data_IF_975155335763
#
_entry.id   IF_975155335763
#
_cell.length_a   1.000
_cell.length_b   1.000
_cell.length_c   1.000
_cell.angle_alpha   90.00
_cell.angle_beta   90.00
_cell.angle_gamma   90.00
#
_symmetry.space_group_name_H-M   'P 1'
#
loop_
_entity.id
_entity.type
_entity.pdbx_description
1 polymer ?
#
# COMPACT_ATOMS: atom_id res chain seq x y z
N UNK A 1 12.92 -18.08 12.92
CA UNK A 1 11.83 -16.96 13.79
C UNK A 1 12.82 -15.49 13.51
N UNK A 2 11.98 -14.27 13.71
CA UNK A 2 13.03 -13.37 13.69
C UNK A 2 13.21 -12.99 15.15
N UNK A 3 14.62 -12.47 15.85
CA UNK A 3 15.06 -12.46 16.70
C UNK A 3 16.05 -11.39 17.49
N UNK A 4 15.59 -10.48 18.14
CA UNK A 4 16.01 -9.78 18.93
C UNK A 4 16.85 -9.97 19.90
N UNK A 5 18.07 -9.48 20.96
CA UNK A 5 18.38 -10.08 21.81
C UNK A 5 19.49 -8.47 22.15
N UNK A 6 19.13 -8.59 23.54
CA UNK A 6 19.95 -7.13 24.47
C UNK A 6 20.26 -7.51 25.66
N UNK A 7 21.72 -7.29 26.19
CA UNK A 7 21.71 -7.57 27.42
C UNK A 7 22.50 -6.22 28.14
N UNK A 8 22.11 -6.06 29.41
CA UNK A 8 22.92 -5.14 30.42
C UNK A 8 23.52 -5.49 31.49
N UNK A 9 23.34 -4.37 32.69
CA UNK A 9 24.05 -5.40 33.72
C UNK A 9 23.22 -4.35 34.72
N UNK A 10 22.45 -5.91 35.47
CA UNK A 10 21.39 -5.43 36.27
C UNK A 10 21.27 -5.67 37.77
N UNK A 11 20.32 -5.57 38.86
CA UNK A 11 20.35 -6.53 40.48
C UNK A 11 19.04 -6.63 39.90
N UNK A 12 17.97 -6.14 39.18
CA UNK A 12 16.27 -6.84 38.68
C UNK A 12 16.28 -6.97 36.92
N UNK A 13 14.90 -8.12 37.25
CA UNK A 13 14.51 -7.40 35.93
C UNK A 13 13.43 -6.78 35.31
N UNK A 14 13.27 -5.50 34.56
CA UNK A 14 12.09 -4.52 34.51
C UNK A 14 10.88 -5.37 33.88
N UNK A 15 10.27 -4.51 34.41
CA UNK A 15 8.78 -4.56 34.03
C UNK A 15 8.84 -4.26 32.32
N UNK A 16 8.17 -5.02 31.53
CA UNK A 16 8.20 -4.70 30.16
C UNK A 16 6.81 -4.92 29.55
N UNK A 17 6.45 -4.27 28.49
CA UNK A 17 5.13 -4.22 27.94
C UNK A 17 5.53 -3.60 26.46
N UNK A 18 4.98 -4.17 25.18
CA UNK A 18 4.82 -3.26 24.05
C UNK A 18 4.25 -2.31 24.07
N UNK A 19 4.82 -0.95 23.03
CA UNK A 19 3.33 -0.71 23.75
C UNK A 19 2.44 -0.55 22.26
N UNK A 20 1.54 0.73 22.28
CA UNK A 20 0.29 0.47 21.79
C UNK A 20 0.80 0.91 20.51
N UNK A 21 1.56 1.76 19.85
CA UNK A 21 2.39 2.41 18.53
C UNK A 21 3.51 2.45 18.39
N UNK A 22 4.20 2.49 17.50
CA UNK A 22 5.78 2.70 17.00
C UNK A 22 5.87 4.38 17.98
N UNK A 23 7.48 4.14 18.23
CA UNK A 23 7.71 5.14 19.24
C UNK A 23 7.19 5.52 20.84
N UNK A 24 6.57 4.48 21.22
CA UNK A 24 5.72 4.88 22.28
C UNK A 24 4.28 5.95 22.10
N UNK A 25 3.78 5.70 20.86
CA UNK A 25 2.54 6.72 20.94
C UNK A 25 1.51 6.45 20.84
N UNK A 26 0.88 7.26 21.38
CA UNK A 26 -0.59 6.91 22.08
C UNK A 26 -1.84 6.91 21.12
N UNK A 27 -1.95 7.43 19.73
CA UNK A 27 -2.43 7.02 18.37
C UNK A 27 -1.79 6.94 17.27
N UNK A 28 -2.14 6.97 16.29
CA UNK A 28 -1.91 6.76 14.91
C UNK A 28 -2.56 7.60 13.86
N UNK A 29 -2.05 8.17 12.89
CA UNK A 29 -3.19 8.54 11.63
C UNK A 29 -1.93 8.09 10.47
N UNK A 30 -3.09 7.97 9.60
CA UNK A 30 -2.36 7.61 8.46
C UNK A 30 -3.37 8.41 7.43
N UNK A 31 -2.86 8.47 6.19
CA UNK A 31 -3.84 8.91 4.52
C UNK A 31 -3.72 8.39 3.88
N UNK A 32 -4.56 7.91 3.27
CA UNK A 32 -5.02 7.25 1.83
C UNK A 32 -5.03 8.11 0.59
N UNK A 33 -4.71 8.21 -0.34
CA UNK A 33 -4.81 9.29 -1.30
C UNK A 33 -5.06 7.89 -2.25
N UNK A 34 -6.60 7.91 -2.85
CA UNK A 34 -7.13 6.61 -3.68
C UNK A 34 -6.69 6.90 -5.47
N UNK A 35 -6.93 6.56 -6.10
CA UNK A 35 -6.72 6.49 -7.43
C UNK A 35 -5.45 6.62 -8.46
N UNK A 36 -4.35 6.79 -7.45
CA UNK A 36 -3.04 7.60 -7.64
C UNK A 36 -3.13 8.32 -9.06
N UNK A 37 -3.60 9.72 -8.01
CA UNK A 37 -3.47 11.02 -9.46
C UNK A 37 -1.70 11.40 -9.34
N UNK A 38 -1.86 12.19 -10.04
CA UNK A 38 -0.20 12.67 -10.33
C UNK A 38 0.17 13.55 -9.07
N UNK A 39 -1.05 14.57 -8.76
CA UNK A 39 -1.44 15.26 -7.53
C UNK A 39 -0.75 14.59 -6.52
N UNK A 40 -0.47 13.29 -6.41
CA UNK A 40 0.13 12.53 -4.89
C UNK A 40 1.31 13.23 -4.82
N UNK A 41 2.17 12.87 -6.00
CA UNK A 41 3.47 13.73 -5.51
C UNK A 41 3.86 14.97 -5.75
N UNK A 42 3.26 15.25 -6.91
CA UNK A 42 3.20 16.99 -7.29
C UNK A 42 2.88 18.07 -6.18
N UNK A 43 2.08 17.22 -5.18
CA UNK A 43 0.74 18.24 -4.13
C UNK A 43 1.11 17.94 -2.69
N UNK A 44 0.11 16.18 -3.00
CA UNK A 44 -0.04 15.72 -1.32
C UNK A 44 1.33 15.30 -0.55
N UNK A 45 2.39 14.99 -1.45
CA UNK A 45 3.74 14.71 -0.68
C UNK A 45 4.39 15.78 -0.39
N UNK A 46 4.53 17.06 -0.80
CA UNK A 46 5.37 18.41 -0.32
C UNK A 46 4.13 18.88 0.80
N UNK A 47 3.07 18.56 0.87
CA UNK A 47 2.16 19.39 1.99
C UNK A 47 2.13 18.60 3.25
N UNK A 48 2.09 17.64 2.98
CA UNK A 48 2.15 16.51 4.04
C UNK A 48 3.51 16.29 4.50
N UNK A 49 4.71 16.08 3.75
CA UNK A 49 5.77 16.60 4.25
C UNK A 49 6.22 17.96 5.08
N UNK A 50 5.07 19.19 4.91
CA UNK A 50 5.72 20.03 5.82
C UNK A 50 4.78 20.29 7.28
N UNK A 51 4.22 19.08 7.37
CA UNK A 51 4.14 18.78 9.07
C UNK A 51 4.74 17.63 9.69
N UNK A 52 5.41 18.15 10.89
CA UNK A 52 6.14 16.76 11.48
C UNK A 52 5.66 16.12 13.13
N UNK A 53 6.02 15.01 13.18
CA UNK A 53 5.96 14.68 14.59
C UNK A 53 7.30 13.95 15.02
N UNK A 54 7.48 14.16 16.74
CA UNK A 54 8.90 13.57 16.99
C UNK A 54 8.60 12.01 16.91
N UNK A 55 10.13 11.23 16.70
CA UNK A 55 10.05 9.89 17.33
C UNK A 55 10.38 9.34 18.61
N UNK A 56 9.92 10.48 19.38
CA UNK A 56 9.95 10.91 21.28
C UNK A 56 9.08 9.89 21.34
N UNK A 57 8.72 9.50 22.68
CA UNK A 57 7.59 9.50 23.65
C UNK A 57 6.96 10.91 23.99
N UNK A 58 5.45 10.66 24.37
CA UNK A 58 4.98 11.85 25.14
C UNK A 58 5.80 12.61 26.25
N UNK A 59 5.91 13.21 25.91
CA UNK A 59 6.60 14.05 26.68
C UNK A 59 8.46 13.94 27.33
N UNK A 60 9.09 13.40 26.43
CA UNK A 60 10.02 12.89 26.23
C UNK A 60 10.85 14.04 25.32
N UNK A 61 12.25 14.85 25.19
CA UNK A 61 12.64 15.82 24.58
C UNK A 61 13.86 15.34 23.95
N UNK A 62 14.31 15.83 23.16
CA UNK A 62 15.56 15.10 21.94
C UNK A 62 15.05 14.15 20.87
N UNK A 63 13.85 14.28 20.63
CA UNK A 63 13.13 12.90 19.43
C UNK A 63 13.33 14.02 18.08
N UNK A 64 13.92 13.06 17.11
CA UNK A 64 14.08 13.42 15.89
C UNK A 64 12.45 13.66 15.27
N UNK A 65 12.39 15.37 14.35
CA UNK A 65 11.32 15.24 13.93
C UNK A 65 11.39 14.72 12.48
N UNK A 66 10.19 13.81 12.43
CA UNK A 66 9.57 13.07 10.91
C UNK A 66 8.75 13.74 10.04
N UNK A 67 8.89 13.76 8.93
CA UNK A 67 7.78 14.10 8.12
C UNK A 67 6.27 13.21 8.26
N UNK A 68 5.43 13.77 7.97
CA UNK A 68 3.73 13.12 7.47
C UNK A 68 3.75 12.52 6.76
N UNK A 69 3.94 11.35 6.43
CA UNK A 69 3.81 10.71 5.15
C UNK A 69 2.66 9.58 5.03
N UNK A 70 1.90 9.19 3.65
CA UNK A 70 0.57 8.42 3.31
C UNK A 70 0.67 7.41 2.73
N UNK A 71 -0.17 6.95 2.16
CA UNK A 71 -0.37 5.89 0.85
C UNK A 71 -0.85 5.98 -0.58
N UNK A 72 -0.29 5.74 -1.43
CA UNK A 72 -0.72 6.04 -2.66
C UNK A 72 -1.45 4.52 -2.85
N UNK A 73 -2.63 4.48 -3.19
CA UNK A 73 -3.98 3.87 -3.88
C UNK A 73 -4.13 3.77 -5.05
N UNK A 74 -3.18 2.53 -6.16
CA UNK A 74 -3.03 3.30 -7.02
C UNK A 74 -4.03 1.80 -8.28
N UNK A 75 -4.25 1.89 -9.00
CA UNK A 75 -4.51 0.73 -10.33
C UNK A 75 -4.42 0.45 -11.52
N UNK A 76 -3.28 -0.86 -11.41
CA UNK A 76 -2.07 -0.98 -12.64
C UNK A 76 -2.82 -0.59 -14.16
N UNK A 77 -4.04 -0.25 -14.70
CA UNK A 77 -4.44 0.12 -15.66
C UNK A 77 -4.68 1.58 -15.89
N UNK A 78 -4.23 1.83 -14.78
CA UNK A 78 -3.89 3.73 -14.95
C UNK A 78 -1.83 4.30 -15.23
N UNK A 79 -1.61 2.83 -13.91
CA UNK A 79 -0.09 3.44 -13.63
C UNK A 79 1.48 3.15 -15.15
N UNK A 80 1.79 4.02 -14.96
CA UNK A 80 2.84 3.85 -16.38
C UNK A 80 2.40 4.36 -17.78
N UNK A 81 0.89 4.91 -17.44
CA UNK A 81 0.52 5.30 -19.13
C UNK A 81 1.12 6.52 -19.81
N UNK A 82 1.90 7.36 -19.44
CA UNK A 82 2.29 8.60 -20.11
C UNK A 82 1.28 9.70 -19.51
N UNK A 83 -0.13 9.61 -19.08
CA UNK A 83 -1.17 10.25 -18.71
C UNK A 83 -0.42 10.84 -17.79
N UNK A 84 -0.41 12.72 -17.92
CA UNK A 84 -0.56 13.37 -16.96
C UNK A 84 -1.22 13.67 -15.43
N UNK A 85 -2.32 12.62 -15.04
CA UNK A 85 -3.04 13.12 -14.63
C UNK A 85 -3.09 11.67 -13.47
N UNK A 86 -2.36 10.75 -13.86
CA UNK A 86 -1.86 9.36 -12.84
C UNK A 86 -0.32 9.32 -12.58
N UNK A 87 -0.08 8.55 -11.81
CA UNK A 87 1.35 7.86 -11.47
C UNK A 87 1.59 7.17 -12.46
N UNK A 88 3.27 8.02 -12.35
CA UNK A 88 4.26 6.75 -13.19
C UNK A 88 4.66 6.12 -12.69
N UNK A 89 5.25 4.76 -12.94
CA UNK A 89 6.40 3.89 -12.70
C UNK A 89 7.36 4.24 -11.56
N UNK A 90 7.58 5.44 -12.12
CA UNK A 90 9.12 6.21 -11.25
C UNK A 90 8.41 6.81 -10.08
N UNK A 91 7.36 7.54 -10.30
CA UNK A 91 7.31 8.08 -9.42
C UNK A 91 6.18 7.64 -8.19
N UNK A 92 5.88 6.21 -8.27
CA UNK A 92 5.63 5.30 -7.15
C UNK A 92 7.13 5.03 -6.20
N UNK A 93 8.02 4.66 -6.90
CA UNK A 93 9.45 4.70 -6.76
C UNK A 93 9.93 5.79 -5.74
N UNK A 94 9.86 6.76 -6.58
CA UNK A 94 9.99 8.17 -5.54
C UNK A 94 9.28 8.76 -4.57
N UNK A 95 7.86 7.92 -4.40
CA UNK A 95 6.98 8.02 -3.02
C UNK A 95 7.70 7.02 -1.75
N UNK A 96 7.90 5.75 -2.63
CA UNK A 96 8.45 4.85 -1.54
C UNK A 96 9.89 5.38 -0.83
N UNK A 97 10.59 5.62 -1.70
CA UNK A 97 12.20 6.41 -1.05
C UNK A 97 11.88 8.02 -0.03
N UNK A 98 10.42 8.18 -0.47
CA UNK A 98 9.87 9.40 0.71
C UNK A 98 9.53 8.67 1.86
N UNK A 99 9.19 7.56 1.76
CA UNK A 99 9.13 6.36 2.77
C UNK A 99 6.81 6.69 2.95
N UNK A 100 6.76 6.70 1.65
CA UNK A 100 4.92 6.81 1.57
C UNK A 100 4.67 5.60 1.14
N UNK A 101 3.69 4.99 1.36
CA UNK A 101 3.46 3.01 1.09
C UNK A 101 2.89 3.45 -0.24
N UNK A 102 3.14 2.63 -1.36
CA UNK A 102 1.97 2.07 -2.67
C UNK A 102 0.99 1.20 -1.93
N UNK A 103 0.36 1.22 -2.52
CA UNK A 103 -1.70 0.56 -1.95
C UNK A 103 -1.64 -0.10 -2.95
N UNK A 104 -2.85 -1.23 -2.90
CA UNK A 104 -3.46 -1.61 -3.87
C UNK A 104 -4.99 -1.33 -3.91
N UNK A 105 -5.46 -0.88 -5.22
CA UNK A 105 -6.88 -0.29 -5.48
C UNK A 105 -7.37 -1.18 -6.63
N UNK A 106 -7.17 -2.63 -6.81
CA UNK A 106 -7.82 -3.23 -7.81
C UNK A 106 -6.98 -3.32 -9.17
N UNK A 107 -6.90 -4.03 -10.45
CA UNK A 107 -6.45 -3.53 -11.37
C UNK A 107 -7.44 -2.35 -12.32
N UNK A 108 -8.12 -2.57 -12.35
CA UNK A 108 -9.06 -1.63 -13.10
C UNK A 108 -10.10 -1.05 -12.65
N UNK A 109 -10.09 -0.84 -11.38
CA UNK A 109 -10.94 -0.04 -10.58
C UNK A 109 -12.60 -0.30 -10.92
N UNK A 110 -12.44 -1.91 -10.62
CA UNK A 110 -13.90 -2.49 -11.08
C UNK A 110 -15.47 -2.37 -10.79
N UNK A 111 -14.97 -3.10 -9.01
CA UNK A 111 -16.29 -3.61 -8.24
C UNK A 111 -16.85 -2.39 -7.73
N UNK A 112 -18.21 -1.95 -7.42
CA UNK A 112 -19.07 -1.90 -7.34
C UNK A 112 -20.13 -2.12 -6.64
N UNK A 113 -20.97 -1.44 -5.55
CA UNK A 113 -21.92 -2.18 -4.63
C UNK A 113 -23.09 -1.19 -5.27
N UNK A 114 -23.54 -0.35 -5.40
CA UNK A 114 -24.52 0.16 -6.44
C UNK A 114 -25.19 0.46 -7.58
N UNK A 115 -24.26 -0.79 -8.74
CA UNK A 115 -25.02 -0.68 -9.89
C UNK A 115 -25.10 -2.19 -9.77
N UNK A 116 -26.25 -2.82 -10.47
CA UNK A 116 -26.17 -4.49 -10.67
C UNK A 116 -25.71 -5.14 -11.62
N UNK A 117 -24.75 -4.21 -12.33
CA UNK A 117 -23.85 -4.55 -13.24
C UNK A 117 -22.47 -4.60 -12.87
N UNK A 118 -22.16 -3.70 -11.48
CA UNK A 118 -21.06 -3.16 -10.71
C UNK A 118 -20.38 -4.70 -9.84
N UNK A 119 -21.46 -5.30 -10.03
CA UNK A 119 -20.68 -6.88 -9.02
C UNK A 119 -20.10 -7.68 -9.52
N UNK A 120 -19.01 -8.02 -9.26
CA UNK A 120 -18.22 -9.00 -9.99
C UNK A 120 -18.21 -10.22 -9.62
N UNK A 121 -17.73 -10.95 -10.69
CA UNK A 121 -17.60 -12.53 -9.76
C UNK A 121 -16.37 -13.07 -8.98
N UNK A 122 -16.82 -13.98 -8.49
CA UNK A 122 -15.56 -14.59 -7.92
C UNK A 122 -14.38 -14.66 -8.96
N UNK A 123 -14.42 -15.42 -10.29
CA UNK A 123 -12.97 -15.17 -11.33
C UNK A 123 -12.69 -13.39 -11.85
N UNK A 124 -13.45 -12.72 -11.63
CA UNK A 124 -13.18 -11.29 -11.66
C UNK A 124 -12.33 -10.63 -10.06
N UNK A 125 -12.89 -11.26 -9.44
CA UNK A 125 -12.28 -10.93 -7.83
C UNK A 125 -10.37 -11.19 -8.16
N UNK A 126 -10.87 -12.64 -8.45
CA UNK A 126 -9.25 -13.17 -8.46
C UNK A 126 -8.84 -12.12 -9.65
N UNK A 127 -8.96 -12.33 -10.54
CA UNK A 127 -8.21 -11.85 -11.36
C UNK A 127 -8.04 -10.22 -11.25
N UNK A 128 -8.59 -9.50 -10.82
CA UNK A 128 -8.23 -8.00 -10.71
C UNK A 128 -7.25 -8.30 -9.44
N UNK A 129 -7.04 -9.17 -8.22
CA UNK A 129 -6.08 -8.99 -7.05
C UNK A 129 -4.83 -9.77 -7.72
N UNK A 130 -5.00 -10.26 -8.39
CA UNK A 130 -3.62 -11.39 -9.03
C UNK A 130 -2.81 -10.42 -9.89
N UNK A 131 -3.62 -10.14 -10.97
CA UNK A 131 -2.47 -9.26 -12.06
C UNK A 131 -2.73 -7.79 -11.47
N UNK A 132 -3.21 -6.81 -10.19
CA UNK A 132 -2.94 -5.93 -9.48
C UNK A 132 -1.49 -6.27 -8.82
N UNK A 133 -1.40 -6.96 -7.68
CA UNK A 133 0.02 -7.39 -7.25
C UNK A 133 0.96 -7.69 -7.90
N UNK A 134 0.77 -8.90 -9.31
CA UNK A 134 1.93 -8.83 -10.17
C UNK A 134 2.43 -7.85 -10.58
N UNK A 135 1.48 -6.53 -11.34
CA UNK A 135 2.20 -5.48 -11.89
C UNK A 135 3.12 -4.41 -10.71
N UNK A 136 2.17 -4.31 -9.77
CA UNK A 136 2.84 -3.74 -8.80
C UNK A 136 3.42 -3.79 -8.00
N UNK A 137 4.14 -5.39 -7.81
CA UNK A 137 5.41 -5.90 -7.23
C UNK A 137 6.30 -5.61 -8.38
N UNK A 138 6.06 -5.51 -9.95
CA UNK A 138 7.09 -5.37 -10.95
C UNK A 138 7.57 -3.72 -10.88
N UNK A 139 6.95 -2.91 -10.41
CA UNK A 139 6.88 -2.08 -10.60
C UNK A 139 6.93 -0.72 -9.68
N UNK A 140 7.47 -1.85 -7.92
CA UNK A 140 8.00 -1.55 -7.24
C UNK A 140 9.72 -1.48 -7.21
N UNK A 141 10.19 -0.96 -6.33
CA UNK A 141 12.15 -1.12 -6.21
C UNK A 141 12.14 -2.04 -5.39
N UNK A 142 11.18 -2.61 -4.39
CA UNK A 142 11.50 -3.88 -3.38
C UNK A 142 11.25 -4.82 -4.73
N UNK A 143 10.89 -4.98 -5.41
CA UNK A 143 9.97 -6.29 -6.34
C UNK A 143 8.80 -6.60 -5.73
N UNK A 144 8.00 -6.79 -4.80
CA UNK A 144 7.35 -7.45 -4.10
C UNK A 144 5.96 -5.97 -4.03
N UNK A 145 5.13 -7.24 -3.76
CA UNK A 145 3.55 -7.00 -3.83
C UNK A 145 2.89 -6.09 -2.82
N UNK A 146 2.03 -4.97 -3.02
CA UNK A 146 1.70 -4.65 -1.34
C UNK A 146 0.67 -5.09 -0.86
N UNK A 147 0.45 -5.05 0.94
CA UNK A 147 0.08 -5.74 1.44
C UNK A 147 -1.27 -5.39 2.33
N UNK A 148 -1.40 -4.29 1.90
CA UNK A 148 -2.50 -3.70 1.93
C UNK A 148 -3.68 -3.16 0.84
N UNK A 149 -4.91 -3.35 0.90
CA UNK A 149 -5.51 -3.68 -0.56
C UNK A 149 -6.92 -2.14 0.17
N UNK A 150 -7.34 -1.02 -0.96
CA UNK A 150 -8.12 0.10 -0.94
C UNK A 150 -9.23 -0.46 -1.37
N UNK A 151 -10.53 -0.67 -0.62
CA UNK A 151 -11.79 -1.44 -1.69
C UNK A 151 -12.29 -0.37 -2.76
N UNK A 152 -11.88 -0.57 -3.82
CA UNK A 152 -12.81 0.69 -5.41
C UNK A 152 -14.30 0.56 -4.84
N UNK A 153 -14.92 1.97 -4.62
CA UNK A 153 -16.04 1.90 -4.51
C UNK A 153 -16.60 1.61 -3.08
N UNK A 154 -15.74 0.95 -2.37
CA UNK A 154 -15.65 0.39 -1.34
C UNK A 154 -16.62 -1.25 -1.36
N UNK A 155 -16.33 -1.55 -2.38
CA UNK A 155 -16.94 -3.08 -2.79
C UNK A 155 -16.14 -4.33 -1.61
N UNK A 156 -17.32 -4.54 -0.66
CA UNK A 156 -16.90 -5.07 0.22
C UNK A 156 -16.28 -6.94 0.33
N UNK A 157 -16.92 -7.20 -1.18
CA UNK A 157 -16.81 -8.61 -1.65
C UNK A 157 -15.27 -9.22 -2.13
N UNK A 158 -14.11 -8.40 -2.30
CA UNK A 158 -12.56 -8.40 -2.64
C UNK A 158 -12.42 -8.91 -0.96
N UNK A 159 -13.03 -8.91 -0.17
CA UNK A 159 -12.28 -8.95 1.87
C UNK A 159 -12.04 -10.69 1.65
N UNK A 160 -12.95 -11.24 1.22
CA UNK A 160 -13.03 -12.94 1.25
C UNK A 160 -11.79 -13.59 0.30
N UNK A 161 -11.03 -12.84 -0.43
CA UNK A 161 -10.04 -12.59 -1.33
C UNK A 161 -8.75 -12.61 -1.31
N UNK A 162 -8.74 -11.59 -0.27
CA UNK A 162 -7.49 -10.56 0.22
C UNK A 162 -5.81 -11.27 0.47
N UNK A 163 -6.67 -12.79 1.31
CA UNK A 163 -5.57 -13.52 1.76
C UNK A 163 -4.57 -14.51 1.08
N UNK A 164 -5.50 -14.76 -0.33
CA UNK A 164 -5.28 -15.64 -1.31
C UNK A 164 -3.97 -14.96 -2.01
N UNK A 165 -3.92 -13.52 -2.37
CA UNK A 165 -3.33 -12.71 -2.58
C UNK A 165 -2.17 -11.82 -1.91
N UNK A 166 -1.75 -12.38 -0.85
CA UNK A 166 -0.78 -12.06 0.07
C UNK A 166 -1.56 -10.37 0.72
N UNK A 167 -2.44 -10.21 0.51
CA UNK A 167 -3.00 -8.94 1.20
C UNK A 167 -3.50 -9.38 2.75
N UNK A 168 -3.13 -8.61 3.93
CA UNK A 168 -3.58 -8.96 5.18
C UNK A 168 -4.36 -7.77 5.26
N UNK A 169 -4.76 -6.99 5.25
CA UNK A 169 -5.97 -5.81 5.35
C UNK A 169 -6.21 -5.37 4.02
N UNK A 170 -7.51 -4.50 4.17
CA UNK A 170 -8.12 -3.47 3.70
C UNK A 170 -9.06 -2.61 4.11
N UNK A 171 -9.10 -1.45 3.08
CA UNK A 171 -9.92 0.08 3.76
C UNK A 171 -10.58 0.20 2.34
N UNK A 172 -12.17 1.02 3.47
CA UNK A 172 -12.84 1.63 2.87
C UNK A 172 -13.62 2.56 3.20
N UNK A 173 -14.16 3.13 2.38
CA UNK A 173 -15.21 4.59 3.10
C UNK A 173 -16.03 4.01 4.41
N UNK A 174 -16.31 4.32 5.27
CA UNK A 174 -16.96 4.22 6.36
C UNK A 174 -18.65 4.30 5.83
N UNK A 175 -19.41 2.93 6.06
CA UNK A 175 -20.47 2.97 5.68
C UNK A 175 -21.03 2.85 7.34
N UNK A 176 -22.93 2.92 7.43
CA UNK A 176 -23.47 2.51 8.07
C UNK A 176 -23.35 1.16 9.39
N UNK A 177 -22.43 0.58 9.29
CA UNK A 177 -21.63 -0.64 9.71
C UNK A 177 -20.59 -0.49 11.28
N UNK A 178 -21.00 -0.25 12.46
CA UNK A 178 -20.19 -0.21 13.48
C UNK A 178 -18.98 -1.29 13.90
N UNK A 179 -17.91 -0.90 13.60
CA UNK A 179 -16.84 -1.67 15.00
C UNK A 179 -15.68 -2.08 13.61
N UNK A 180 -14.54 -1.84 14.68
CA UNK A 180 -13.11 -2.42 14.56
C UNK A 180 -13.16 -3.89 14.66
N UNK A 181 -13.93 -4.84 13.78
CA UNK A 181 -13.47 -6.20 14.31
C UNK A 181 -12.16 -6.83 13.76
N UNK A 182 -11.51 -6.38 13.15
CA UNK A 182 -10.55 -7.04 12.09
C UNK A 182 -9.75 -6.30 11.32
N UNK A 183 -8.15 -6.31 11.60
CA UNK A 183 -7.20 -5.53 10.45
C UNK A 183 -7.68 -5.79 8.81
N UNK A 184 -8.54 -7.22 8.90
CA UNK A 184 -9.09 -7.25 7.35
C UNK A 184 -10.50 -6.21 6.72
N UNK A 185 -10.65 -5.50 7.51
CA UNK A 185 -11.88 -4.17 6.90
C UNK A 185 -11.38 -3.29 8.13
N UNK A 186 -11.02 -1.82 7.12
CA UNK A 186 -10.23 -0.60 8.13
C UNK A 186 -11.80 0.27 7.75
N UNK A 187 -11.81 1.42 8.77
CA UNK A 187 -12.75 2.62 8.40
C UNK A 187 -12.10 3.62 8.06
N UNK A 188 -12.35 4.38 6.61
CA UNK A 188 -11.98 5.73 6.31
C UNK A 188 -12.78 6.68 6.66
N UNK A 189 -11.87 7.89 7.16
CA UNK A 189 -12.42 9.73 6.79
C UNK A 189 -12.69 9.31 5.23
N UNK A 190 -13.92 10.01 4.45
CA UNK A 190 -14.07 10.78 3.55
C UNK A 190 -13.60 11.90 3.16
N UNK A 191 -12.99 12.49 2.61
CA UNK A 191 -12.37 14.04 2.79
C UNK A 191 -11.96 14.56 1.21
N UNK A 192 -13.31 14.47 0.21
CA UNK A 192 -13.43 15.21 -0.66
C UNK A 192 -13.85 16.29 -0.44
N UNK A 193 -14.35 17.10 -1.52
CA UNK A 193 -15.01 18.47 -1.62
C UNK A 193 -16.21 18.04 -1.71
N UNK A 194 -16.58 17.32 -1.90
CA UNK A 194 -18.57 16.94 -1.88
C UNK A 194 -18.98 16.66 -0.18
N UNK A 195 -17.57 16.04 0.35
CA UNK A 195 -18.06 15.95 1.81
C UNK A 195 -17.87 16.97 3.00
N UNK A 196 -17.07 18.01 2.61
CA UNK A 196 -16.41 19.44 3.20
C UNK A 196 -17.31 20.33 2.96
N UNK A 197 -17.89 20.08 1.57
CA UNK A 197 -18.87 21.22 1.60
C UNK A 197 -20.01 21.14 2.03
N UNK A 198 -20.40 19.71 2.47
CA UNK A 198 -21.50 19.01 3.08
C UNK A 198 -21.63 19.61 4.47
N UNK A 199 -20.29 19.22 5.30
CA UNK A 199 -19.95 19.19 7.38
C UNK A 199 -19.88 20.64 7.37
N UNK A 200 -19.03 21.62 6.17
CA UNK A 200 -18.28 22.88 6.48
C UNK A 200 -17.42 22.45 7.77
N UNK A 201 -16.66 21.37 8.10
CA UNK A 201 -15.61 21.32 9.40
C UNK A 201 -14.57 20.21 8.45
N UNK A 202 -13.20 21.18 8.58
CA UNK A 202 -12.45 20.30 7.98
C UNK A 202 -11.77 19.46 9.16
N UNK A 203 -12.08 19.64 10.33
CA UNK A 203 -12.36 18.69 11.43
C UNK A 203 -13.16 17.10 11.35
N UNK A 204 -13.81 17.30 10.28
CA UNK A 204 -14.75 15.88 10.34
C UNK A 204 -14.30 14.87 10.70
N UNK A 205 -14.72 13.88 11.74
CA UNK A 205 -14.14 12.38 12.00
C UNK A 205 -12.60 12.50 12.97
N UNK A 206 -12.34 14.09 13.31
CA UNK A 206 -10.95 13.71 14.15
C UNK A 206 -11.75 13.58 15.74
N UNK A 207 -10.73 13.04 16.14
CA UNK A 207 -11.20 13.79 18.05
C UNK A 207 -11.10 14.73 18.21
N UNK A 208 -11.18 15.33 19.42
CA UNK A 208 -10.36 16.55 19.88
C UNK A 208 -9.44 16.09 20.43
N UNK A 209 -9.20 14.93 21.34
CA UNK A 209 -8.37 14.16 22.10
C UNK A 209 -8.51 12.61 21.92
N UNK A 210 -7.45 12.26 20.91
CA UNK A 210 -7.28 10.83 20.64
C UNK A 210 -7.16 10.11 21.83
N UNK A 211 -7.86 8.60 22.15
CA UNK A 211 -7.97 8.14 23.20
C UNK A 211 -6.50 7.07 22.61
N UNK A 212 -6.46 6.49 24.08
CA UNK A 212 -4.86 5.75 23.33
C UNK A 212 -5.21 4.20 22.56
N UNK A 213 -4.56 4.13 21.76
CA UNK A 213 -4.74 2.51 20.75
C UNK A 213 -5.62 3.31 19.80
N UNK A 214 -5.98 4.49 19.49
CA UNK A 214 -7.05 5.18 18.63
C UNK A 214 -5.95 5.18 17.08
N UNK A 215 -6.84 4.59 16.02
CA UNK A 215 -6.24 4.97 15.03
C UNK A 215 -7.18 5.14 14.03
N UNK A 216 -6.87 6.95 13.23
CA UNK A 216 -7.44 7.31 12.14
C UNK A 216 -6.84 7.51 11.08
N UNK A 217 -7.55 6.76 9.95
CA UNK A 217 -7.31 6.81 8.56
C UNK A 217 -8.28 7.79 7.64
N UNK A 218 -7.39 8.32 6.74
CA UNK A 218 -8.16 9.79 6.01
C UNK A 218 -8.11 9.08 4.81
N UNK A 219 -9.28 9.65 3.85
CA UNK A 219 -8.93 9.47 2.36
C UNK A 219 -9.82 10.29 1.32
N UNK A 220 -8.89 10.64 0.70
CA UNK A 220 -9.28 11.45 -0.73
C UNK A 220 -9.09 10.88 -2.07
N UNK A 221 -9.49 11.65 -3.34
CA UNK A 221 -9.08 11.58 -4.30
C UNK A 221 -7.98 12.46 -4.92
N UNK A 222 -7.33 13.74 -3.73
CA UNK A 222 -6.33 13.88 -4.38
C UNK A 222 -6.35 15.77 -3.29
N UNK A 223 -5.10 16.29 -3.47
CA UNK A 223 -5.12 17.30 -2.87
C UNK A 223 -4.70 18.88 -3.84
N UNK A 224 -5.80 19.78 -3.61
CA UNK A 224 -5.37 20.44 -5.11
C UNK A 224 -4.44 21.48 -4.74
N UNK A 225 -3.82 21.96 -6.29
CA UNK A 225 -2.38 22.47 -5.99
C UNK A 225 -2.53 23.86 -5.56
N UNK A 226 -3.52 24.63 -5.65
CA UNK A 226 -3.93 26.20 -5.83
C UNK A 226 -3.70 26.18 -3.95
N UNK A 227 -2.97 26.96 -3.37
CA UNK A 227 -3.20 27.60 -1.79
C UNK A 227 -4.16 27.95 -1.30
N UNK A 228 -5.30 28.83 -2.11
CA UNK A 228 -6.19 29.63 -2.49
C UNK A 228 -7.34 28.78 -2.35
N UNK A 229 -7.50 27.76 -2.32
CA UNK A 229 -8.48 26.27 -3.26
C UNK A 229 -9.22 26.02 -1.69
N UNK A 230 -10.44 26.10 -1.58
CA UNK A 230 -10.85 25.62 -0.27
C UNK A 230 -10.26 24.24 -0.35
N UNK A 231 -10.26 23.15 -1.18
CA UNK A 231 -9.64 21.69 -0.54
C UNK A 231 -8.28 21.91 0.06
N UNK A 232 -7.22 23.00 -0.73
CA UNK A 232 -5.95 22.63 -0.03
C UNK A 232 -6.21 23.23 1.55
N UNK A 233 -6.89 24.65 1.58
CA UNK A 233 -7.25 25.49 3.02
C UNK A 233 -7.48 24.00 4.21
N UNK A 234 -8.72 23.88 3.99
CA UNK A 234 -8.79 22.38 4.40
C UNK A 234 -7.96 21.41 4.79
N UNK A 235 -6.95 21.00 4.40
CA UNK A 235 -6.24 19.93 4.18
C UNK A 235 -5.36 20.86 5.25
N UNK A 236 -4.89 22.00 4.72
CA UNK A 236 -4.18 22.70 5.59
C UNK A 236 -4.26 23.03 7.16
N UNK A 237 -5.24 23.37 7.00
CA UNK A 237 -6.09 23.63 8.52
C UNK A 237 -5.57 22.52 9.33
N UNK A 238 -6.78 20.90 8.99
CA UNK A 238 -6.74 19.67 9.04
C UNK A 238 -5.17 19.05 9.53
N UNK A 239 -4.24 19.15 8.81
CA UNK A 239 -3.23 18.57 9.19
C UNK A 239 -2.66 19.34 10.11
N UNK A 240 -2.45 20.47 10.42
CA UNK A 240 -1.93 21.90 11.08
C UNK A 240 -2.80 21.47 12.70
N UNK A 241 -3.95 20.50 12.75
CA UNK A 241 -4.81 20.44 13.64
C UNK A 241 -4.22 19.08 14.42
N UNK A 242 -3.88 17.93 13.58
CA UNK A 242 -3.32 16.75 13.79
C UNK A 242 -1.61 17.17 14.32
N UNK A 243 -1.30 17.81 14.04
CA UNK A 243 0.39 18.18 14.47
C UNK A 243 0.27 19.00 16.00
N UNK A 244 -0.65 19.62 16.26
CA UNK A 244 -0.75 20.22 17.68
C UNK A 244 -1.94 18.85 18.38
N UNK A 245 -2.16 18.14 17.95
CA UNK A 245 -2.29 17.16 19.11
C UNK A 245 -1.10 16.50 19.45
N UNK A 246 0.07 16.70 19.24
CA UNK A 246 1.48 16.42 19.89
C UNK A 246 2.26 15.23 19.51
N UNK A 247 3.54 15.27 20.67
CA UNK A 247 3.86 14.29 20.90
C UNK A 247 3.12 12.61 21.40
N UNK A 248 1.71 12.31 21.35
CA UNK A 248 0.94 11.25 20.96
C UNK A 248 0.68 10.64 19.41
N UNK A 249 1.29 11.45 18.74
CA UNK A 249 1.26 11.03 17.31
C UNK A 249 1.86 10.10 17.12
N UNK A 250 1.57 9.01 16.30
CA UNK A 250 2.68 8.11 15.30
C UNK A 250 1.79 8.67 13.77
N UNK A 251 2.40 9.64 12.80
CA UNK A 251 1.99 9.71 11.45
C UNK A 251 2.63 8.51 10.24
N UNK A 252 2.01 7.76 10.23
CA UNK A 252 2.48 6.48 9.03
C UNK A 252 1.75 5.67 8.20
N UNK A 253 1.96 5.30 6.86
CA UNK A 253 0.90 4.47 5.51
C UNK A 253 0.77 3.61 6.88
N UNK A 254 -0.76 3.47 6.21
CA UNK A 254 -1.53 2.41 6.91
C UNK A 254 -0.86 0.43 6.75
N UNK A 255 -0.10 0.11 5.81
CA UNK A 255 0.10 -0.91 6.26
C UNK A 255 1.28 -0.79 6.74
N UNK A 256 2.17 -0.03 7.36
CA UNK A 256 3.21 -0.12 8.70
C UNK A 256 2.44 0.18 10.02
N UNK A 257 1.20 0.78 9.91
CA UNK A 257 0.74 0.60 11.18
C UNK A 257 -0.46 -0.70 11.60
N UNK A 258 -0.45 -1.39 10.37
CA UNK A 258 -0.95 -2.64 10.40
C UNK A 258 0.01 -3.62 10.63
N UNK A 259 1.01 -4.07 10.22
CA UNK A 259 2.21 -4.64 10.67
C UNK A 259 2.93 -4.18 12.01
N UNK A 260 3.20 -3.19 12.14
CA UNK A 260 3.02 -2.91 13.71
C UNK A 260 2.21 -3.53 14.69
N UNK A 261 0.82 -3.14 14.33
CA UNK A 261 -0.30 -3.94 15.00
C UNK A 261 -0.43 -4.91 15.48
N UNK A 262 0.14 -5.96 14.08
CA UNK A 262 0.14 -7.51 14.01
C UNK A 262 1.31 -8.20 14.71
N UNK A 263 2.25 -7.72 14.56
CA UNK A 263 3.62 -7.65 15.35
C UNK A 263 3.50 -7.56 16.68
N UNK A 264 3.12 -6.86 17.59
CA UNK A 264 3.47 -6.18 18.48
C UNK A 264 1.69 -7.18 19.24
N UNK A 265 0.88 -7.89 18.68
CA UNK A 265 -0.04 -8.29 19.15
C UNK A 265 0.71 -10.03 19.37
N UNK A 266 1.48 -10.48 18.76
CA UNK A 266 2.00 -11.84 18.80
C UNK A 266 3.61 -11.83 18.79
N UNK A 267 4.51 -10.56 19.76
CA UNK A 267 5.37 -10.84 19.79
C UNK A 267 5.38 -11.52 21.30
N UNK A 268 6.73 -12.39 21.64
CA UNK A 268 6.83 -12.71 22.40
C UNK A 268 7.96 -11.94 23.10
N UNK A 269 8.01 -11.94 24.44
CA UNK A 269 8.61 -11.28 25.19
C UNK A 269 9.28 -11.92 26.27
N UNK A 270 10.49 -12.36 26.15
CA UNK A 270 11.59 -12.61 27.36
C UNK A 270 12.44 -11.88 28.08
N UNK A 271 12.18 -11.37 29.78
CA UNK A 271 12.64 -10.81 30.22
C UNK A 271 13.42 -11.40 31.37
N UNK A 272 15.00 -11.48 31.07
CA UNK A 272 15.80 -11.81 32.81
C UNK A 272 16.62 -10.84 33.47
N UNK A 273 16.94 -10.63 34.43
CA UNK A 273 17.71 -9.59 35.03
C UNK A 273 18.80 -8.87 34.69
N UNK A 274 19.87 -9.39 33.14
CA UNK A 274 20.86 -8.56 32.53
C UNK A 274 20.69 -9.02 30.94
N UNK A 275 19.03 -9.31 30.58
CA UNK A 275 18.89 -9.40 29.15
C UNK A 275 17.30 -9.32 28.87
N UNK A 276 16.89 -9.01 27.50
CA UNK A 276 15.92 -8.97 26.96
C UNK A 276 16.14 -9.56 25.58
N UNK A 277 15.07 -10.66 25.34
CA UNK A 277 15.04 -11.66 23.81
C UNK A 277 13.44 -11.03 23.79
N UNK A 278 13.24 -10.22 22.15
CA UNK A 278 11.88 -10.24 21.50
C UNK A 278 11.82 -11.14 20.14
N UNK A 279 10.91 -12.35 20.22
CA UNK A 279 11.02 -12.99 19.26
C UNK A 279 9.53 -12.58 18.33
N UNK A 280 9.83 -12.73 17.08
CA UNK A 280 8.38 -12.83 16.02
C UNK A 280 8.31 -13.86 15.55
N UNK A 281 7.33 -14.40 14.69
CA UNK A 281 6.56 -15.21 13.74
C UNK A 281 7.33 -15.31 12.21
N UNK A 282 7.68 -15.59 11.63
CA UNK A 282 8.63 -15.78 10.42
C UNK A 282 7.26 -15.35 9.24
N UNK A 283 6.10 -15.77 9.59
CA UNK A 283 5.14 -15.64 9.09
C UNK A 283 4.50 -14.07 8.44
N UNK A 284 5.34 -13.20 9.41
CA UNK A 284 4.55 -12.07 9.60
C UNK A 284 5.37 -11.03 8.75
N UNK A 285 4.67 -9.83 8.16
CA UNK A 285 5.48 -8.46 7.84
C UNK A 285 6.85 -7.92 9.39
N UNK A 286 7.54 -8.06 8.92
CA UNK A 286 8.84 -7.40 9.28
C UNK A 286 8.30 -6.07 10.24
N UNK A 287 8.45 -5.88 11.47
CA UNK A 287 8.29 -4.41 11.87
C UNK A 287 8.97 -4.56 13.20
N UNK A 288 9.44 -3.01 13.27
CA UNK A 288 10.51 -2.69 14.23
C UNK A 288 9.56 -2.31 15.56
N UNK A 289 9.55 -2.56 16.93
CA UNK A 289 8.59 -2.93 17.73
C UNK A 289 8.95 -1.85 18.94
N UNK A 290 8.20 -1.01 19.92
CA UNK A 290 9.00 -0.11 20.73
C UNK A 290 8.08 -0.93 21.76
N UNK A 291 9.11 -1.33 23.03
CA UNK A 291 8.75 -1.58 24.02
C UNK A 291 9.10 -0.68 25.28
N UNK A 292 8.39 -0.69 26.34
CA UNK A 292 8.32 -0.04 27.28
C UNK A 292 8.71 -0.48 28.62
N UNK A 293 9.99 -0.48 29.22
CA UNK A 293 10.66 -0.95 30.07
C UNK A 293 10.56 0.34 31.53
N UNK A 294 10.40 -0.46 32.70
CA UNK A 294 10.02 0.37 33.98
C UNK A 294 11.32 -0.53 34.96
N UNK A 295 12.11 0.14 35.07
CA UNK A 295 13.33 -0.44 36.00
C UNK A 295 14.19 -0.42 35.66
N UNK A 296 14.56 -0.04 34.30
CA UNK A 296 15.60 -0.24 33.60
C UNK A 296 16.64 0.48 33.78
N UNK A 297 18.04 -0.15 34.45
CA UNK A 297 19.16 0.15 35.05
C UNK A 297 19.45 1.75 33.42
N UNK A 298 20.05 2.82 34.74
CA UNK A 298 20.40 4.16 34.09
C UNK A 298 21.66 4.05 33.19
N UNK A 299 22.61 2.91 33.59
CA UNK A 299 23.76 3.04 32.48
C UNK A 299 23.07 1.64 31.59
N UNK A 300 22.28 0.87 31.69
CA UNK A 300 21.85 -0.18 30.12
C UNK A 300 22.34 0.66 29.11
N UNK A 301 22.88 0.05 28.12
CA UNK A 301 23.57 0.51 26.59
C UNK A 301 22.46 0.50 25.71
N UNK A 302 21.88 1.58 24.77
CA UNK A 302 22.02 1.53 24.18
C UNK A 302 21.86 -0.11 22.69
N UNK A 303 20.87 -0.64 22.24
CA UNK A 303 21.18 -1.43 21.80
C UNK A 303 21.94 -1.25 20.13
N UNK A 304 23.00 -1.84 19.46
CA UNK A 304 23.12 -1.67 18.13
C UNK A 304 21.77 -1.49 17.14
N UNK A 305 21.87 -0.32 16.51
CA UNK A 305 20.46 -0.06 15.39
C UNK A 305 19.24 -0.30 16.22
N UNK A 306 19.15 0.13 17.20
CA UNK A 306 18.25 -0.10 18.54
C UNK A 306 17.73 2.18 18.71
N UNK A 307 16.63 2.26 19.17
CA UNK A 307 16.57 3.95 19.55
C UNK A 307 16.22 3.30 21.40
N UNK A 308 16.81 4.30 22.01
CA UNK A 308 16.73 3.98 23.51
C UNK A 308 16.16 4.98 24.14
N UNK A 309 14.85 5.92 24.39
CA UNK A 309 14.52 7.25 25.14
C UNK A 309 14.07 6.92 26.48
N UNK A 310 14.43 7.65 27.64
CA UNK A 310 14.52 7.84 28.53
C UNK A 310 13.24 8.87 29.55
N UNK A 311 12.68 8.39 30.58
CA UNK A 311 12.22 9.73 31.54
C UNK A 311 11.97 8.67 33.04
N UNK A 312 12.35 9.64 33.20
CA UNK A 312 12.40 8.83 34.85
C UNK A 312 13.00 7.31 35.49
N UNK A 313 12.08 6.79 35.72
CA UNK A 313 12.64 4.78 36.01
C UNK A 313 11.97 4.07 34.16
N UNK A 314 11.50 4.97 33.70
CA UNK A 314 10.94 4.54 32.08
C UNK A 314 11.43 4.72 31.19
N UNK A 315 12.15 3.58 30.36
CA UNK A 315 12.41 4.01 28.51
C UNK A 315 11.83 3.01 28.04
N UNK A 316 12.05 3.73 26.82
CA UNK A 316 11.37 3.48 25.59
C UNK A 316 12.49 2.39 24.49
N UNK A 317 12.54 1.68 24.28
CA UNK A 317 13.58 1.09 23.39
C UNK A 317 12.42 0.93 22.44
N UNK A 318 13.12 1.37 20.99
CA UNK A 318 12.30 1.08 19.27
C UNK A 318 13.80 -0.30 18.99
N UNK A 319 12.92 -1.66 18.59
CA UNK A 319 13.89 -2.32 18.04
C UNK A 319 14.48 -2.22 17.03
N UNK A 320 15.75 -2.69 16.13
CA UNK A 320 15.59 -2.37 14.56
C UNK A 320 14.34 -3.14 13.91
N UNK A 321 14.68 -3.14 12.91
CA UNK A 321 13.49 -4.54 12.42
C UNK A 321 13.76 -5.64 12.22
N UNK A 322 12.55 -6.36 13.06
CA UNK A 322 12.79 -7.43 13.53
C UNK A 322 11.51 -8.61 12.21
N UNK A 323 12.34 -9.44 11.50
CA UNK A 323 11.59 -10.13 10.69
C UNK A 323 12.16 -9.63 9.24
N UNK A 324 11.63 -9.88 7.98
CA UNK A 324 12.14 -9.88 6.65
C UNK A 324 10.88 -8.29 6.40
N UNK A 325 11.40 -6.94 5.60
CA UNK A 325 10.53 -5.25 5.61
C UNK A 325 9.08 -5.63 5.06
N UNK A 326 9.72 -6.89 3.85
CA UNK A 326 8.16 -7.12 3.29
C UNK A 326 8.14 -8.61 3.30
N UNK A 327 7.18 -9.20 4.09
CA UNK A 327 6.20 -10.66 4.18
C UNK A 327 5.96 -10.87 2.44
N UNK A 328 5.23 -9.35 2.10
CA UNK A 328 4.12 -9.74 0.64
C UNK A 328 5.04 -10.26 -0.51
N UNK A 329 4.84 -11.48 -0.81
CA UNK A 329 4.97 -12.26 -2.14
C UNK A 329 5.30 -11.34 -3.28
N UNK A 330 7.01 -11.68 -3.75
CA UNK A 330 7.23 -11.28 -4.80
C UNK A 330 6.89 -11.58 -6.34
N UNK A 331 6.98 -10.76 -6.93
CA UNK A 331 6.23 -10.68 -8.47
C UNK A 331 5.80 -12.41 -8.54
N UNK A 332 4.72 -12.89 -8.87
CA UNK A 332 4.62 -14.29 -9.34
C UNK A 332 4.57 -14.19 -10.54
N UNK A 333 4.83 -13.43 -11.59
CA UNK A 333 5.51 -13.39 -13.38
C UNK A 333 6.25 -13.08 -13.83
N UNK A 334 6.79 -12.99 -14.34
CA UNK A 334 8.66 -12.17 -15.23
C UNK A 334 7.71 -11.42 -16.18
N UNK A 335 7.87 -10.46 -16.79
CA UNK A 335 8.07 -9.17 -17.50
C UNK A 335 9.10 -9.86 -18.68
N UNK A 336 9.09 -10.78 -19.51
CA UNK A 336 9.97 -11.10 -20.68
C UNK A 336 9.59 -9.98 -21.94
N UNK A 337 9.09 -9.41 -21.73
CA UNK A 337 9.13 -7.85 -22.77
C UNK A 337 7.92 -7.15 -22.28
N UNK A 338 8.76 -5.84 -22.77
CA UNK A 338 8.15 -4.89 -22.96
C UNK A 338 8.27 -3.60 -23.58
N UNK A 339 7.61 -3.04 -24.78
CA UNK A 339 7.82 -2.51 -25.80
C UNK A 339 6.87 -2.31 -26.60
N UNK A 340 7.21 -1.69 -27.94
CA UNK A 340 6.57 -1.37 -29.14
C UNK A 340 5.62 -2.45 -29.64
N UNK A 341 4.16 -2.68 -29.81
CA UNK A 341 3.35 -4.07 -30.40
C UNK A 341 3.91 -4.14 -31.99
N UNK A 342 4.35 -4.87 -31.41
CA UNK A 342 4.87 -6.29 -33.04
C UNK A 342 4.62 -7.86 -32.46
N UNK A 343 4.78 -8.39 -33.72
CA UNK A 343 4.69 -10.36 -33.59
C UNK A 343 6.05 -10.03 -33.04
N UNK A 344 6.03 -10.93 -32.04
CA UNK A 344 7.32 -11.73 -31.50
C UNK A 344 7.43 -13.02 -31.87
N UNK A 345 8.65 -13.37 -31.81
CA UNK A 345 9.37 -15.02 -31.71
C UNK A 345 10.28 -14.86 -30.52
N UNK A 346 9.50 -15.56 -29.62
CA UNK A 346 10.25 -16.56 -28.39
C UNK A 346 11.84 -17.04 -28.53
N UNK A 347 12.64 -16.87 -28.81
CA UNK A 347 14.32 -17.56 -28.80
C UNK A 347 13.73 -19.24 -28.24
N UNK A 348 13.08 -19.47 -27.00
CA UNK A 348 12.77 -20.74 -26.68
C UNK A 348 10.95 -20.73 -26.31
N UNK A 349 9.90 -21.35 -26.13
CA UNK A 349 9.17 -21.71 -26.11
C UNK A 349 9.02 -20.97 -24.14
N UNK A 350 7.81 -20.23 -24.08
CA UNK A 350 7.54 -19.94 -22.92
C UNK A 350 6.18 -19.93 -22.12
N UNK A 351 5.79 -19.94 -20.96
CA UNK A 351 4.43 -20.12 -20.43
C UNK A 351 4.02 -19.15 -20.05
N UNK A 352 3.22 -18.55 -21.22
CA UNK A 352 2.87 -17.14 -21.39
C UNK A 352 1.23 -16.82 -20.43
N UNK A 353 1.35 -16.43 -19.52
CA UNK A 353 0.10 -15.98 -18.25
C UNK A 353 -0.43 -15.18 -18.70
N UNK A 354 -0.44 -13.83 -19.43
CA UNK A 354 -0.77 -12.85 -19.61
C UNK A 354 -0.52 -11.47 -20.74
N UNK A 355 -1.04 -10.86 -21.57
CA UNK A 355 -0.42 -9.55 -22.08
C UNK A 355 -1.12 -8.69 -21.77
N UNK A 356 -0.07 -7.47 -21.97
CA UNK A 356 -1.41 -5.91 -21.82
C UNK A 356 -0.84 -4.89 -22.83
N UNK A 357 -1.67 -4.41 -23.09
CA UNK A 357 -1.44 -3.36 -24.50
C UNK A 357 -1.71 -2.13 -24.36
N UNK A 358 -1.04 -1.27 -24.33
CA UNK A 358 -1.11 0.17 -24.13
C UNK A 358 -1.66 1.01 -24.90
N UNK A 359 -3.15 1.40 -24.55
CA UNK A 359 -4.16 2.29 -25.39
C UNK A 359 -3.64 4.02 -25.14
N UNK A 360 -3.24 4.16 -26.03
CA UNK A 360 -2.56 6.07 -26.21
C UNK A 360 -3.04 6.80 -27.24
N UNK A 361 -3.70 6.03 -28.45
CA UNK A 361 -4.04 6.75 -29.44
C UNK A 361 -5.47 6.95 -29.44
N UNK A 362 -6.13 7.56 -30.80
CA UNK A 362 -7.17 7.79 -31.31
C UNK A 362 -7.85 6.17 -31.80
N UNK A 363 -8.60 5.67 -31.10
CA UNK A 363 -9.00 4.05 -32.18
C UNK A 363 -10.62 4.75 -32.87
N UNK A 364 -9.85 3.97 -34.20
CA UNK A 364 -10.96 4.27 -35.11
C UNK A 364 -12.15 3.30 -34.74
N UNK A 365 -13.29 3.81 -34.95
CA UNK A 365 -14.79 2.85 -34.39
C UNK A 365 -15.00 1.45 -34.63
N UNK A 366 -14.30 1.16 -35.70
CA UNK A 366 -14.19 -0.13 -36.70
C UNK A 366 -13.10 -0.73 -36.36
N UNK A 367 -12.26 -0.60 -35.04
CA UNK A 367 -11.36 -0.98 -35.13
C UNK A 367 -11.04 -2.70 -34.15
N UNK A 368 -10.95 -3.91 -34.78
CA UNK A 368 -10.89 -5.09 -34.67
C UNK A 368 -9.62 -5.42 -33.69
N UNK A 369 -9.52 -5.75 -32.57
CA UNK A 369 -8.45 -6.52 -31.98
C UNK A 369 -8.14 -7.63 -32.08
N UNK A 370 -7.68 -8.27 -32.48
CA UNK A 370 -7.42 -9.65 -32.58
C UNK A 370 -5.39 -9.93 -31.49
N UNK A 371 -5.56 -10.81 -31.11
CA UNK A 371 -4.25 -10.98 -30.16
C UNK A 371 -4.23 -12.39 -29.77
N UNK A 372 -3.26 -13.11 -30.73
CA UNK A 372 -3.18 -14.45 -30.54
C UNK A 372 -1.51 -14.73 -29.92
N UNK A 373 -1.77 -16.27 -29.44
CA UNK A 373 -0.33 -16.77 -29.27
C UNK A 373 -0.30 -17.79 -30.09
N UNK A 374 1.20 -18.17 -30.98
CA UNK A 374 1.50 -18.94 -31.89
C UNK A 374 2.23 -20.28 -30.84
N UNK A 375 1.78 -21.52 -30.64
CA UNK A 375 2.36 -23.05 -29.99
C UNK A 375 2.93 -23.87 -31.17
N UNK A 376 3.28 -25.02 -30.46
CA UNK A 376 4.11 -25.32 -31.60
C UNK A 376 3.80 -26.45 -32.41
N UNK A 377 2.07 -26.23 -32.67
CA UNK A 377 1.04 -27.02 -33.27
C UNK A 377 -0.19 -26.27 -33.66
N UNK A 378 -0.47 -25.12 -33.22
CA UNK A 378 -1.42 -24.10 -33.46
C UNK A 378 -1.59 -23.00 -33.64
N UNK A 379 -2.73 -21.66 -33.07
CA UNK A 379 -2.38 -20.67 -32.60
C UNK A 379 -4.11 -20.84 -31.69
N UNK A 380 -3.54 -20.16 -30.80
CA UNK A 380 -4.75 -19.77 -29.17
C UNK A 380 -4.93 -18.73 -29.74
N UNK A 381 -5.98 -18.10 -29.90
CA UNK A 381 -6.47 -16.55 -29.88
C UNK A 381 -6.72 -16.95 -28.48
N UNK A 382 -6.62 -15.44 -27.94
CA UNK A 382 -6.54 -14.65 -26.55
C UNK A 382 -7.91 -13.67 -26.29
N UNK A 383 -8.00 -12.73 -27.66
CA UNK A 383 -9.03 -12.06 -27.68
C UNK A 383 -8.88 -11.44 -29.88
N UNK A 384 -10.49 -11.96 -29.95
CA UNK A 384 -10.45 -11.26 -31.25
C UNK A 384 -11.99 -10.65 -31.07
N UNK A 385 -11.74 -9.66 -31.49
CA UNK A 385 -13.33 -8.32 -31.34
C UNK A 385 -12.96 -6.68 -30.93
N UNK A 386 -14.00 -5.93 -31.50
CA UNK A 386 -14.23 -5.03 -30.97
C UNK A 386 -13.20 -4.17 -30.44
N UNK A 387 -12.25 -2.77 -30.49
CA UNK A 387 -11.70 -2.14 -29.18
C UNK A 387 -12.59 -1.74 -29.22
N UNK A 388 -13.04 -1.01 -27.60
CA UNK A 388 -13.74 -0.32 -27.43
C UNK A 388 -12.62 1.17 -27.31
N UNK A 389 -13.17 2.56 -27.22
CA UNK A 389 -12.34 3.62 -27.26
C UNK A 389 -12.15 3.71 -25.73
N UNK A 390 -10.79 4.05 -25.74
CA UNK A 390 -10.01 4.27 -23.83
C UNK A 390 -8.73 5.00 -24.29
N UNK A 391 -8.75 5.83 -23.83
CA UNK A 391 -7.16 7.12 -23.59
C UNK A 391 -6.23 6.67 -22.38
N UNK A 392 -5.37 6.38 -22.50
CA UNK A 392 -4.29 6.21 -21.55
C UNK A 392 -4.53 5.12 -20.05
N UNK A 393 -4.85 3.87 -20.86
CA UNK A 393 -4.98 2.41 -20.55
C UNK A 393 -4.53 1.43 -20.60
N UNK A 394 -4.19 0.57 -20.38
CA UNK A 394 -3.51 -1.02 -20.39
C UNK A 394 -4.66 -2.19 -20.30
N UNK A 395 -4.97 -2.40 -21.63
CA UNK A 395 -5.14 -3.53 -21.68
C UNK A 395 -5.04 -5.07 -21.27
N UNK A 396 -5.91 -5.28 -20.70
CA UNK A 396 -5.03 -7.14 -19.66
C UNK A 396 -5.59 -7.93 -20.71
N UNK A 397 -4.88 -8.95 -21.45
CA UNK A 397 -5.76 -10.26 -21.63
C UNK A 397 -5.21 -11.12 -21.15
N UNK A 398 -5.65 -11.64 -19.92
CA UNK A 398 -5.76 -12.67 -18.94
C UNK A 398 -5.16 -13.68 -19.42
N UNK A 399 -5.13 -14.95 -18.78
CA UNK A 399 -4.47 -16.38 -18.50
C UNK A 399 -4.84 -16.96 -17.03
N UNK A 400 -4.31 -16.29 -16.67
CA UNK A 400 -3.86 -16.79 -14.86
C UNK A 400 -4.81 -15.34 -14.72
N UNK A 401 -5.63 -15.79 -13.27
CA UNK A 401 -5.64 -16.98 -12.04
C UNK A 401 -6.14 -17.91 -12.58
N UNK A 402 -7.57 -17.83 -13.80
CA UNK A 402 -8.46 -18.44 -13.99
C UNK A 402 -8.24 -19.40 -14.97
N UNK A 403 -7.06 -19.13 -15.89
CA UNK A 403 -7.06 -20.45 -16.74
C UNK A 403 -5.31 -20.83 -16.43
N UNK A 404 -4.51 -21.67 -17.14
CA UNK A 404 -2.90 -21.93 -17.43
C UNK A 404 -2.63 -21.13 -17.84
N UNK A 405 -1.31 -20.91 -17.90
CA UNK A 405 -0.61 -20.52 -18.68
C UNK A 405 -0.14 -20.97 -19.60
N UNK A 406 0.09 -20.51 -20.94
CA UNK A 406 0.16 -21.67 -22.50
C UNK A 406 1.44 -21.48 -22.65
N UNK A 407 2.30 -22.51 -22.87
CA UNK A 407 3.25 -22.53 -23.46
C UNK A 407 3.34 -22.09 -25.27
N UNK A 408 3.75 -21.05 -25.41
CA UNK A 408 3.85 -20.64 -26.61
C UNK A 408 5.07 -20.07 -27.23
N UNK A 409 5.18 -20.11 -28.57
CA UNK A 409 6.84 -19.95 -29.20
C UNK A 409 6.53 -18.68 -29.79
N UNK A 410 5.87 -17.98 -30.09
CA UNK A 410 5.29 -16.64 -30.43
C UNK A 410 3.97 -15.47 -29.97
N UNK A 411 4.28 -14.31 -30.63
CA UNK A 411 2.38 -13.79 -30.33
C UNK A 411 2.41 -13.29 -31.66
N UNK A 412 1.34 -12.78 -32.08
CA UNK A 412 0.88 -11.88 -33.21
C UNK A 412 -0.03 -11.33 -32.72
N UNK A 413 -0.10 -10.15 -32.37
CA UNK A 413 -0.82 -8.75 -32.17
C UNK A 413 -1.41 -8.44 -33.83
N UNK A 414 -2.68 -7.78 -33.57
CA UNK A 414 -3.07 -6.90 -34.18
C UNK A 414 -2.41 -5.30 -34.32
N UNK A 415 -1.68 -4.91 -35.60
CA UNK A 415 -0.95 -3.31 -35.38
C UNK A 415 -1.86 -2.36 -35.53
N UNK A 416 -2.00 -1.43 -34.67
CA UNK A 416 -2.60 -0.15 -35.15
C UNK A 416 -2.22 0.89 -34.04
N UNK A 417 -2.03 2.37 -34.69
CA UNK A 417 -1.20 3.40 -34.09
C UNK A 417 -1.96 3.13 -33.01
N UNK A 418 -2.99 3.57 -32.06
CA UNK A 418 -4.08 3.03 -31.34
C UNK A 418 -2.95 2.49 -29.83
N UNK A 419 -2.42 1.39 -30.36
CA UNK A 419 -1.89 0.27 -29.09
C UNK A 419 -0.32 0.80 -29.52
N UNK A 420 0.16 1.38 -28.65
CA UNK A 420 1.92 2.01 -28.49
C UNK A 420 2.63 1.20 -28.21
N UNK A 421 2.47 0.31 -27.00
CA UNK A 421 3.06 -0.81 -26.26
C UNK A 421 2.33 -1.85 -25.22
N UNK A 422 3.53 -3.40 -25.45
CA UNK A 422 2.62 -4.28 -25.10
C UNK A 422 3.65 -4.75 -24.06
N UNK A 423 3.14 -5.56 -23.44
CA UNK A 423 4.21 -6.12 -22.36
C UNK A 423 3.54 -7.59 -22.05
N UNK A 424 4.32 -8.79 -22.41
CA UNK A 424 4.39 -9.90 -22.10
C UNK A 424 4.73 -10.58 -20.33
N UNK A 425 3.91 -11.47 -20.06
CA UNK A 425 3.95 -12.10 -18.47
C UNK A 425 4.07 -13.23 -18.98
N UNK A 426 4.92 -13.52 -18.16
CA UNK A 426 5.33 -15.30 -18.74
C UNK A 426 5.73 -15.92 -16.75
N UNK A 427 4.77 -17.03 -16.35
CA UNK A 427 5.45 -17.99 -15.35
C UNK A 427 6.66 -18.31 -15.62
N UNK A 428 7.84 -18.45 -14.70
CA UNK A 428 9.13 -18.65 -14.70
C UNK A 428 9.01 -20.54 -14.74
#
# INVERSE_FOLDING_TARGET
MAEFRWRWKGSAAPEVRVAPFLYGKSWAYSVEIDDGPASTLAVSLPLLASYYFSDAPPGVTGGKLLPFVGGAAVFPLRVGTGSPAYLETAQLQQLERAGWAVLNHGYAHRGNSWEPDGALTPAQLREELFWSQVVLAASRESHRSPTHFVYPNGYMAYQQHLSAFGLVSGSRVAGKKPGLSTLSDLDRNYLDESVWSKANDPLVGLPRVPQPGQWVIDFTHGMEAAPSSPNHKRWRERLGFIERLGDGLWCAPTPAVVAYLQAARVAKLKIERDGLTVTLPESLPGSPLTLQLKGLPADAPTPPGATLYRQGETAWLTTPLLGKPDAAPPAALECVYSGPVRELRFPRPVRVAGVRLLQRGETRPEFRLSLALTTSGASQTLVDGPLKPAWGVWLLYALLPNASATLATGLVPTTDPALTTMEVWVQP
#
